data_IF_358558812075
#
_entry.id   IF_358558812075
#
_cell.length_a   1.000
_cell.length_b   1.000
_cell.length_c   1.000
_cell.angle_alpha   90.00
_cell.angle_beta   90.00
_cell.angle_gamma   90.00
#
_symmetry.space_group_name_H-M   'P 1'
#
loop_
_entity.id
_entity.type
_entity.pdbx_description
1 polymer ?
#
# COMPACT_ATOMS: atom_id res chain seq x y z
N UNK A 1 41.85 -38.55 -0.77
CA UNK A 1 42.21 -37.87 -1.62
C UNK A 1 40.77 -37.05 -1.68
N UNK A 2 40.77 -36.05 -1.04
CA UNK A 2 39.40 -35.05 -0.83
C UNK A 2 39.19 -34.25 -2.02
N UNK A 3 38.06 -34.06 -2.20
CA UNK A 3 37.58 -33.15 -3.84
C UNK A 3 36.43 -32.04 -2.94
N UNK A 4 37.62 -30.86 -2.68
CA UNK A 4 36.44 -29.69 -2.46
C UNK A 4 35.60 -29.46 -3.46
N UNK A 5 34.22 -29.38 -3.29
CA UNK A 5 33.47 -28.82 -4.50
C UNK A 5 33.48 -27.15 -4.02
N UNK A 6 34.41 -26.12 -4.54
CA UNK A 6 33.91 -25.05 -4.38
C UNK A 6 32.81 -24.98 -5.65
N UNK A 7 31.52 -24.22 -5.02
CA UNK A 7 30.81 -23.67 -5.52
C UNK A 7 31.13 -22.14 -5.78
N UNK A 8 31.12 -22.01 -7.28
CA UNK A 8 31.21 -20.58 -7.23
C UNK A 8 29.84 -19.95 -7.35
N UNK A 9 30.32 -18.57 -6.22
CA UNK A 9 28.74 -18.21 -6.14
C UNK A 9 28.94 -17.03 -7.31
N UNK A 10 28.33 -16.93 -8.12
CA UNK A 10 28.00 -16.11 -9.09
C UNK A 10 27.45 -15.04 -8.45
N UNK A 11 27.79 -13.64 -8.58
CA UNK A 11 27.69 -12.41 -8.29
C UNK A 11 26.27 -12.50 -8.27
N UNK A 12 25.30 -12.31 -7.60
CA UNK A 12 24.04 -11.26 -8.36
C UNK A 12 24.53 -10.22 -9.24
N UNK A 13 24.26 -9.89 -10.23
CA UNK A 13 24.10 -8.62 -11.33
C UNK A 13 23.72 -7.17 -10.70
N UNK A 14 24.48 -6.45 -10.74
CA UNK A 14 24.72 -5.11 -9.64
C UNK A 14 23.07 -4.72 -10.41
N UNK A 15 22.31 -4.17 -9.18
CA UNK A 15 20.34 -3.59 -9.35
C UNK A 15 20.68 -2.68 -10.55
N UNK A 16 19.88 -2.57 -11.01
CA UNK A 16 19.90 -1.52 -12.17
C UNK A 16 18.64 -0.48 -11.90
N UNK A 17 19.07 0.61 -12.49
CA UNK A 17 18.20 2.13 -12.69
C UNK A 17 17.72 2.64 -13.69
N UNK A 18 16.26 2.63 -13.84
CA UNK A 18 15.55 2.96 -14.84
C UNK A 18 14.60 3.65 -14.62
N UNK A 19 15.02 5.23 -15.78
CA UNK A 19 14.36 6.71 -15.19
C UNK A 19 13.54 6.48 -16.48
N UNK A 20 11.96 6.69 -16.20
CA UNK A 20 10.77 7.10 -17.18
C UNK A 20 10.31 8.21 -17.17
N UNK A 21 9.76 9.06 -17.93
CA UNK A 21 10.01 9.79 -17.86
C UNK A 21 8.05 10.44 -18.99
N UNK A 22 7.62 11.08 -18.06
CA UNK A 22 6.06 11.10 -18.83
C UNK A 22 5.88 13.07 -19.28
N UNK A 23 4.55 13.04 -20.41
CA UNK A 23 4.78 14.53 -20.89
C UNK A 23 3.72 15.19 -19.73
N UNK A 24 3.36 14.92 -18.49
CA UNK A 24 2.18 15.18 -17.60
C UNK A 24 2.62 14.67 -16.11
N UNK A 25 2.46 15.39 -15.07
CA UNK A 25 2.43 15.07 -13.85
C UNK A 25 2.21 13.47 -13.46
N UNK A 26 3.28 12.90 -13.18
CA UNK A 26 2.36 11.46 -12.66
C UNK A 26 1.91 11.33 -11.18
N UNK A 27 0.92 11.08 -10.84
CA UNK A 27 0.29 11.22 -10.01
C UNK A 27 -0.10 9.53 -8.70
N UNK A 28 0.12 8.57 -10.22
CA UNK A 28 0.09 7.11 -9.37
C UNK A 28 0.82 6.48 -9.80
N UNK A 29 1.01 4.98 -9.38
CA UNK A 29 1.57 3.83 -10.36
C UNK A 29 1.26 2.53 -9.59
N UNK A 30 1.42 1.84 -11.09
CA UNK A 30 0.93 0.24 -10.79
C UNK A 30 1.69 -0.71 -11.37
N UNK A 31 2.54 -1.89 -11.17
CA UNK A 31 2.92 -2.68 -12.09
C UNK A 31 2.29 -4.04 -12.14
N UNK A 32 1.75 -4.25 -13.84
CA UNK A 32 1.36 -5.58 -13.80
C UNK A 32 2.20 -6.11 -15.36
N UNK A 33 2.16 -7.36 -15.60
CA UNK A 33 2.19 -8.14 -16.66
C UNK A 33 1.40 -7.98 -17.55
N UNK A 34 1.52 -7.17 -18.62
CA UNK A 34 0.12 -6.97 -19.20
C UNK A 34 0.42 -7.11 -20.80
N UNK A 35 1.59 -7.74 -21.14
CA UNK A 35 2.35 -8.43 -22.53
C UNK A 35 2.36 -10.05 -22.46
N UNK A 36 2.03 -10.74 -21.26
CA UNK A 36 2.14 -12.00 -20.56
C UNK A 36 3.81 -12.54 -20.69
N UNK A 37 4.72 -11.32 -20.75
CA UNK A 37 6.02 -12.37 -20.63
C UNK A 37 7.02 -12.43 -19.46
N UNK A 38 5.94 -12.44 -18.47
CA UNK A 38 6.87 -12.79 -16.88
C UNK A 38 7.33 -11.58 -16.36
N UNK A 39 7.23 -10.49 -16.66
CA UNK A 39 7.99 -9.67 -16.31
C UNK A 39 6.78 -8.31 -16.41
N UNK A 40 6.64 -7.41 -15.08
CA UNK A 40 5.23 -6.89 -15.23
C UNK A 40 6.02 -5.43 -15.62
N UNK A 41 5.04 -4.95 -16.37
CA UNK A 41 5.24 -3.81 -17.20
C UNK A 41 4.52 -2.70 -15.76
N UNK A 42 5.24 -1.16 -16.39
CA UNK A 42 5.00 0.21 -15.37
C UNK A 42 4.27 0.52 -15.58
N UNK A 43 3.03 1.12 -14.92
CA UNK A 43 1.30 1.79 -15.87
C UNK A 43 1.95 3.37 -14.77
N UNK A 44 2.07 3.78 -15.18
CA UNK A 44 1.82 5.33 -14.65
C UNK A 44 0.29 6.24 -14.91
N UNK A 45 -0.09 6.73 -14.63
CA UNK A 45 -1.60 7.19 -13.90
C UNK A 45 -1.16 9.01 -14.17
N UNK A 46 -1.39 9.60 -15.04
CA UNK A 46 -0.99 10.81 -15.34
C UNK A 46 -1.85 11.86 -15.49
N UNK A 47 -2.02 13.25 -15.26
CA UNK A 47 -2.68 14.23 -15.37
C UNK A 47 -1.88 15.63 -15.76
N UNK A 48 -2.34 16.25 -16.50
CA UNK A 48 -2.00 17.76 -16.57
C UNK A 48 -3.62 18.46 -16.07
N UNK A 49 -2.81 18.90 -14.31
CA UNK A 49 -4.04 19.54 -13.77
C UNK A 49 -3.96 21.10 -14.05
N UNK A 50 -3.29 21.29 -14.93
CA UNK A 50 -3.41 23.12 -14.91
C UNK A 50 -4.48 23.23 -16.75
N UNK A 51 -4.49 22.25 -17.68
CA UNK A 51 -5.28 21.75 -18.50
C UNK A 51 -6.81 22.14 -18.28
N UNK A 52 -7.58 22.80 -19.17
CA UNK A 52 -8.76 22.83 -19.40
C UNK A 52 -9.56 22.30 -20.78
N UNK A 53 -10.16 20.92 -20.95
CA UNK A 53 -10.46 20.27 -19.66
C UNK A 53 -9.27 19.35 -19.42
N UNK A 54 -9.23 18.66 -17.98
CA UNK A 54 -8.70 17.98 -17.74
C UNK A 54 -7.40 17.12 -18.93
N UNK A 55 -6.19 16.53 -19.04
CA UNK A 55 -5.90 15.91 -19.47
C UNK A 55 -5.24 14.52 -18.78
N UNK A 56 -5.79 13.73 -19.10
CA UNK A 56 -5.19 12.43 -17.84
C UNK A 56 -5.13 11.60 -18.87
N UNK A 57 -3.70 10.36 -19.01
CA UNK A 57 -3.50 9.51 -19.19
C UNK A 57 -2.72 8.23 -18.54
N UNK A 58 -3.11 6.96 -18.91
CA UNK A 58 -2.60 5.82 -18.71
C UNK A 58 -1.46 5.44 -19.35
N UNK A 59 0.06 6.07 -18.81
CA UNK A 59 1.19 5.48 -19.81
C UNK A 59 2.16 4.07 -19.31
N UNK A 60 1.89 3.55 -20.51
CA UNK A 60 2.69 1.70 -20.08
C UNK A 60 3.72 2.13 -20.55
N UNK A 61 5.00 1.66 -19.58
CA UNK A 61 6.59 0.66 -19.79
C UNK A 61 6.19 -0.47 -19.97
N UNK A 62 6.52 -0.56 -21.22
CA UNK A 62 6.75 -2.56 -21.79
C UNK A 62 8.25 -2.44 -21.00
N UNK A 63 7.92 -4.05 -20.38
CA UNK A 63 9.53 -4.24 -19.72
C UNK A 63 10.38 -5.21 -21.01
N UNK A 64 11.52 -4.58 -21.68
CA UNK A 64 12.04 -5.48 -22.26
C UNK A 64 13.19 -6.65 -22.08
N UNK A 65 13.15 -7.15 -22.58
CA UNK A 65 14.18 -8.65 -22.89
C UNK A 65 15.33 -8.01 -21.25
N UNK A 66 15.10 -8.88 -20.05
CA UNK A 66 15.92 -9.46 -19.01
C UNK A 66 15.31 -8.11 -17.85
N UNK A 67 14.11 -7.56 -18.16
CA UNK A 67 13.31 -6.68 -17.06
C UNK A 67 14.01 -5.57 -17.35
N UNK A 68 14.60 -4.48 -18.41
CA UNK A 68 14.66 -3.31 -18.79
C UNK A 68 13.46 -1.91 -19.07
N UNK A 69 13.31 -1.26 -18.85
CA UNK A 69 12.57 -0.28 -19.17
C UNK A 69 12.66 0.84 -19.62
N UNK A 70 11.73 1.14 -21.10
CA UNK A 70 11.93 2.37 -21.93
C UNK A 70 12.19 3.78 -21.06
N UNK A 71 12.54 4.78 -21.73
CA UNK A 71 12.54 6.05 -21.58
C UNK A 71 11.22 6.83 -21.03
N UNK A 72 10.45 6.64 -22.50
CA UNK A 72 9.50 7.20 -22.69
C UNK A 72 8.32 5.95 -23.23
N UNK A 73 6.81 6.34 -22.61
CA UNK A 73 5.95 4.99 -22.70
C UNK A 73 5.77 4.87 -24.18
N UNK A 74 5.46 3.32 -23.80
CA UNK A 74 5.22 2.30 -25.01
C UNK A 74 4.07 2.53 -25.46
N UNK A 75 3.14 2.73 -25.28
CA UNK A 75 1.44 2.80 -25.29
C UNK A 75 1.29 3.90 -24.30
N UNK A 76 0.08 4.93 -24.64
CA UNK A 76 -0.65 5.41 -24.20
C UNK A 76 -2.45 4.99 -23.92
N UNK A 77 -2.46 5.42 -23.01
CA UNK A 77 -4.62 5.37 -22.77
C UNK A 77 -5.19 6.95 -22.55
N UNK A 78 -5.49 7.79 -23.37
CA UNK A 78 -6.21 8.97 -23.13
C UNK A 78 -7.40 8.23 -22.17
N UNK A 79 -7.77 9.25 -21.18
CA UNK A 79 -8.59 8.70 -20.38
C UNK A 79 -9.62 10.03 -20.42
N UNK A 80 -11.18 10.11 -20.12
CA UNK A 80 -12.03 10.97 -19.89
C UNK A 80 -11.83 11.62 -18.97
N UNK A 81 -12.04 12.91 -19.09
CA UNK A 81 -11.89 13.97 -17.92
C UNK A 81 -12.28 13.75 -16.53
N UNK A 82 -13.42 12.92 -16.76
CA UNK A 82 -14.03 12.65 -15.67
C UNK A 82 -13.65 11.57 -14.52
N UNK A 83 -12.66 10.59 -15.24
CA UNK A 83 -12.10 9.56 -14.58
C UNK A 83 -11.47 9.97 -13.14
N UNK A 84 -11.76 9.63 -11.91
CA UNK A 84 -11.27 9.76 -10.50
C UNK A 84 -10.31 8.85 -10.35
N UNK A 85 -10.32 7.41 -10.49
CA UNK A 85 -9.74 6.64 -10.07
C UNK A 85 -9.94 5.39 -11.58
N UNK A 86 -8.63 4.63 -11.13
CA UNK A 86 -8.47 3.43 -12.02
C UNK A 86 -8.09 2.49 -11.35
N UNK A 87 -8.81 0.58 -11.56
CA UNK A 87 -8.18 -0.42 -10.99
C UNK A 87 -7.82 -1.01 -12.49
N UNK A 88 -7.33 -2.60 -11.99
CA UNK A 88 -7.52 -3.46 -12.71
C UNK A 88 -7.93 -4.94 -12.40
N UNK A 89 -9.07 -5.27 -13.71
CA UNK A 89 -9.57 -6.17 -13.36
C UNK A 89 -9.42 -7.13 -14.10
N UNK A 90 -9.87 -8.49 -13.85
CA UNK A 90 -9.93 -9.72 -14.76
C UNK A 90 -11.27 -10.11 -15.13
N UNK A 91 -11.63 -9.63 -16.22
CA UNK A 91 -13.31 -9.57 -16.49
C UNK A 91 -14.30 -10.35 -17.21
N UNK A 92 -13.04 -11.26 -18.05
CA UNK A 92 -13.55 -11.95 -19.02
C UNK A 92 -13.16 -13.84 -19.27
N UNK A 93 -12.05 -13.38 -17.95
CA UNK A 93 -10.90 -14.74 -18.07
C UNK A 93 -10.31 -15.05 -19.16
N UNK A 94 -10.03 -13.94 -20.02
CA UNK A 94 -8.93 -14.07 -20.83
C UNK A 94 -8.31 -12.92 -20.47
N UNK A 95 -6.40 -13.44 -20.13
CA UNK A 95 -5.27 -12.93 -19.79
C UNK A 95 -5.14 -11.88 -21.26
N UNK A 96 -4.11 -10.32 -20.81
CA UNK A 96 -4.52 -9.59 -19.53
C UNK A 96 -5.63 -9.22 -19.18
N UNK A 97 -5.18 -9.18 -17.53
CA UNK A 97 -6.62 -8.43 -16.98
C UNK A 97 -7.00 -6.41 -17.14
N UNK A 98 -7.73 -6.04 -17.95
CA UNK A 98 -8.43 -5.02 -18.02
C UNK A 98 -7.99 -3.83 -17.13
N UNK A 99 -8.44 -2.52 -17.72
CA UNK A 99 -7.73 -1.42 -17.35
C UNK A 99 -9.90 -0.83 -16.80
N UNK A 100 -9.82 -0.87 -15.55
CA UNK A 100 -10.96 0.04 -15.39
C UNK A 100 -11.05 1.18 -14.95
N UNK A 101 -11.80 2.54 -15.77
CA UNK A 101 -11.68 3.54 -15.36
C UNK A 101 -12.67 4.31 -15.05
N UNK A 102 -13.19 4.24 -13.67
CA UNK A 102 -13.89 4.83 -12.97
C UNK A 102 -14.02 6.29 -12.54
N UNK A 103 -15.54 6.90 -12.72
CA UNK A 103 -15.72 7.99 -11.89
C UNK A 103 -16.73 7.97 -11.19
N UNK A 104 -17.81 9.32 -10.42
CA UNK A 104 -19.10 8.95 -9.82
C UNK A 104 -20.27 8.34 -10.61
N UNK A 105 -20.15 8.53 -11.47
CA UNK A 105 -21.32 8.44 -12.87
C UNK A 105 -21.07 7.22 -13.53
N UNK A 106 -19.76 6.37 -13.88
CA UNK A 106 -20.13 4.93 -13.69
C UNK A 106 -18.29 4.71 -14.48
N UNK A 107 -18.09 3.49 -15.02
CA UNK A 107 -16.66 3.11 -15.41
C UNK A 107 -17.03 2.65 -16.86
N UNK A 108 -15.35 3.29 -17.69
CA UNK A 108 -15.22 2.51 -19.06
C UNK A 108 -13.57 1.67 -18.93
N UNK A 109 -14.49 0.34 -19.37
CA UNK A 109 -13.56 -0.51 -19.14
C UNK A 109 -12.42 -0.95 -20.84
N UNK A 110 -11.15 -1.02 -20.58
CA UNK A 110 -10.06 -1.10 -21.90
C UNK A 110 -9.34 -2.45 -21.74
N UNK A 111 -9.31 -2.77 -22.81
CA UNK A 111 -8.84 -4.11 -23.11
C UNK A 111 -7.02 -3.89 -24.00
N UNK A 112 -5.83 -4.65 -23.44
CA UNK A 112 -5.09 -4.40 -23.78
C UNK A 112 -4.51 -5.42 -25.31
N UNK A 113 -4.26 -5.14 -25.94
CA UNK A 113 -4.29 -5.77 -27.23
C UNK A 113 -2.70 -6.01 -27.83
N UNK A 114 -1.78 -6.20 -26.99
CA UNK A 114 -0.18 -6.04 -27.31
C UNK A 114 0.37 -4.85 -27.99
N UNK A 115 -0.51 -3.93 -28.39
CA UNK A 115 0.38 -2.74 -28.90
C UNK A 115 -0.52 -1.19 -28.24
N UNK A 116 -1.71 -1.29 -27.75
CA UNK A 116 -2.52 -0.56 -26.94
C UNK A 116 -3.54 -0.82 -26.36
N UNK A 117 -4.21 0.29 -26.18
CA UNK A 117 -5.66 -0.14 -25.64
C UNK A 117 -6.95 -0.40 -26.75
N UNK A 118 -7.73 -1.09 -26.54
CA UNK A 118 -9.61 -0.63 -26.90
C UNK A 118 -9.94 -0.65 -25.71
N UNK A 119 -11.22 0.24 -26.43
CA UNK A 119 -12.32 0.48 -25.30
C UNK A 119 -13.33 -1.31 -25.59
N UNK A 120 -13.66 -2.09 -24.21
CA UNK A 120 -14.05 -3.01 -23.87
C UNK A 120 -16.13 -2.68 -23.61
N UNK A 121 -15.97 -1.70 -22.83
CA UNK A 121 -17.27 -1.66 -22.29
C UNK A 121 -17.49 -0.31 -21.79
N UNK A 122 -18.58 -0.09 -21.20
CA UNK A 122 -18.99 1.13 -20.45
C UNK A 122 -20.11 0.99 -19.61
N UNK A 123 -19.93 1.23 -18.24
CA UNK A 123 -21.19 0.73 -17.12
C UNK A 123 -21.51 1.53 -16.69
N UNK A 124 -22.82 2.20 -16.05
CA UNK A 124 -23.25 3.14 -15.21
C UNK A 124 -23.24 2.76 -14.10
N UNK A 125 -22.17 2.77 -12.83
CA UNK A 125 -22.20 2.43 -12.12
C UNK A 125 -22.06 3.53 -10.90
N UNK A 126 -22.61 4.16 -10.04
CA UNK A 126 -22.58 5.04 -9.23
C UNK A 126 -21.69 4.89 -8.10
N UNK A 127 -20.43 5.88 -7.99
CA UNK A 127 -19.72 5.37 -6.96
C UNK A 127 -19.41 6.62 -6.30
N UNK A 128 -18.59 6.77 -5.26
CA UNK A 128 -18.06 8.02 -4.17
C UNK A 128 -16.25 7.90 -4.84
N UNK A 129 -15.80 7.95 -5.84
CA UNK A 129 -14.80 8.17 -6.78
C UNK A 129 -15.50 9.47 -7.28
N UNK A 130 -14.40 10.28 -7.22
CA UNK A 130 -14.71 11.50 -7.34
C UNK A 130 -14.63 11.70 -9.02
N UNK A 131 -15.77 12.30 -9.90
CA UNK A 131 -15.33 13.12 -10.94
C UNK A 131 -14.81 14.36 -11.44
N UNK A 132 -13.81 13.97 -12.16
CA UNK A 132 -12.60 15.27 -12.50
C UNK A 132 -12.07 15.25 -11.46
N UNK A 133 -11.39 14.58 -10.64
CA UNK A 133 -10.26 14.25 -10.05
C UNK A 133 -8.51 15.19 -10.66
N UNK A 134 -8.07 16.32 -9.78
CA UNK A 134 -6.68 16.48 -10.39
C UNK A 134 -5.84 15.63 -9.74
N UNK A 135 -6.47 14.90 -9.04
CA UNK A 135 -5.39 14.12 -8.18
C UNK A 135 -6.09 12.11 -8.62
N UNK A 136 -5.67 12.03 -9.80
CA UNK A 136 -6.35 10.63 -9.98
C UNK A 136 -5.45 9.90 -9.44
N UNK A 137 -5.76 8.40 -9.10
CA UNK A 137 -5.34 7.07 -8.33
C UNK A 137 -5.87 5.73 -8.62
N UNK A 138 -5.17 5.03 -8.20
CA UNK A 138 -5.23 3.19 -8.57
C UNK A 138 -5.78 2.82 -7.21
N UNK A 139 -7.01 2.47 -7.17
CA UNK A 139 -7.82 2.32 -6.61
C UNK A 139 -7.56 0.69 -5.48
N UNK A 140 -6.74 0.41 -5.46
CA UNK A 140 -5.90 -0.70 -5.14
C UNK A 140 -6.43 -2.16 -4.23
N UNK A 141 -8.13 -1.90 -4.16
CA UNK A 141 -8.63 -2.67 -3.27
C UNK A 141 -9.64 -2.68 -4.33
N UNK A 142 -9.73 -2.02 -5.42
CA UNK A 142 -10.60 -1.61 -6.71
C UNK A 142 -11.25 -3.38 -7.20
N UNK A 143 -10.96 -3.91 -7.41
CA UNK A 143 -11.13 -5.44 -7.95
C UNK A 143 -10.55 -6.67 -7.10
N UNK A 144 -11.14 -7.92 -7.27
CA UNK A 144 -10.58 -8.74 -6.62
C UNK A 144 -11.60 -10.34 -7.10
N UNK A 145 -10.81 -11.22 -7.37
CA UNK A 145 -11.83 -12.17 -8.04
C UNK A 145 -12.35 -12.98 -6.29
N UNK A 146 -13.62 -12.94 -5.82
CA UNK A 146 -13.90 -13.27 -4.55
C UNK A 146 -14.68 -14.60 -4.54
N UNK A 147 -15.37 -15.13 -5.75
CA UNK A 147 -15.83 -16.69 -5.35
C UNK A 147 -14.94 -17.28 -6.57
N UNK A 148 -13.59 -17.39 -6.84
CA UNK A 148 -12.72 -18.24 -7.23
C UNK A 148 -13.16 -18.78 -8.71
N UNK A 149 -13.88 -17.70 -9.36
CA UNK A 149 -14.27 -18.35 -10.98
C UNK A 149 -13.40 -17.42 -12.44
N UNK A 150 -12.19 -16.81 -11.64
CA UNK A 150 -11.13 -16.24 -12.30
C UNK A 150 -11.68 -14.60 -12.99
N UNK A 151 -12.95 -14.43 -12.71
CA UNK A 151 -13.12 -13.31 -13.03
C UNK A 151 -13.45 -11.70 -11.43
N UNK A 152 -12.91 -11.04 -11.54
CA UNK A 152 -12.52 -9.76 -10.69
C UNK A 152 -14.34 -9.70 -10.31
N UNK A 153 -14.68 -9.74 -8.61
CA UNK A 153 -15.40 -8.41 -8.50
C UNK A 153 -14.89 -7.34 -8.29
N UNK A 154 -15.81 -6.17 -8.94
CA UNK A 154 -15.39 -4.91 -9.02
C UNK A 154 -16.03 -4.27 -7.09
N UNK A 155 -15.44 -3.98 -6.51
CA UNK A 155 -15.16 -3.16 -5.13
C UNK A 155 -15.39 -1.36 -5.38
N UNK A 156 -16.74 -1.27 -5.55
CA UNK A 156 -16.90 0.24 -5.83
C UNK A 156 -17.56 0.63 -4.40
N UNK A 157 -16.84 2.10 -3.74
CA UNK A 157 -17.59 2.82 -2.47
C UNK A 157 -18.51 3.33 -2.91
N UNK A 158 -19.85 3.25 -2.17
CA UNK A 158 -21.07 3.60 -2.54
C UNK A 158 -21.25 4.77 -0.78
N UNK A 159 -22.44 5.87 -1.18
CA UNK A 159 -22.50 6.19 0.44
C UNK A 159 -23.06 5.24 1.86
N UNK A 160 -23.59 4.20 0.99
CA UNK A 160 -24.14 2.63 1.69
C UNK A 160 -23.57 1.90 2.00
N UNK A 161 -21.51 1.98 1.76
CA UNK A 161 -20.83 0.81 2.13
C UNK A 161 -20.44 0.39 0.72
N UNK A 162 -20.14 -0.95 -0.10
CA UNK A 162 -19.20 -1.65 -0.99
C UNK A 162 -20.29 -1.98 -2.00
N UNK A 163 -20.37 -1.76 -3.01
CA UNK A 163 -21.04 -2.08 -4.56
C UNK A 163 -20.28 -3.87 -4.65
N UNK A 164 -20.47 -4.60 -4.82
CA UNK A 164 -20.20 -5.40 -5.39
C UNK A 164 -20.73 -5.72 -6.46
N UNK A 165 -20.15 -6.17 -7.73
CA UNK A 165 -20.49 -6.40 -9.02
C UNK A 165 -19.12 -6.78 -10.04
N UNK A 166 -19.55 -7.54 -10.94
CA UNK A 166 -18.96 -7.82 -12.34
C UNK A 166 -19.50 -6.95 -13.26
N UNK A 167 -18.71 -6.90 -14.63
CA UNK A 167 -18.94 -6.14 -15.30
C UNK A 167 -20.40 -5.72 -15.37
N UNK A 168 -21.41 -7.56 -15.77
CA UNK A 168 -22.48 -7.81 -16.61
C UNK A 168 -23.28 -7.08 -15.69
N UNK A 169 -22.86 -6.96 -14.51
CA UNK A 169 -24.20 -7.07 -13.28
C UNK A 169 -23.88 -6.65 -11.83
N UNK A 170 -24.59 -5.60 -11.10
CA UNK A 170 -24.36 -5.31 -9.49
C UNK A 170 -24.96 -6.97 -8.89
N UNK A 171 -24.09 -7.42 -7.94
CA UNK A 171 -23.58 -8.75 -7.20
C UNK A 171 -24.98 -8.74 -5.69
N UNK A 172 -24.52 -7.20 -5.14
CA UNK A 172 -24.71 -6.82 -3.98
C UNK A 172 -24.48 -5.93 -3.44
N UNK A 173 -25.20 -5.03 -2.52
CA UNK A 173 -24.36 -3.75 -2.08
C UNK A 173 -24.25 -4.02 -0.62
N UNK A 174 -22.87 -4.20 0.03
CA UNK A 174 -22.30 -4.72 0.90
C UNK A 174 -22.64 -3.40 2.44
N UNK A 175 -23.72 -3.14 3.51
CA UNK A 175 -23.80 -1.87 4.04
C UNK A 175 -22.17 -2.25 5.27
N UNK A 176 -21.87 -0.89 5.08
CA UNK A 176 -20.08 -0.68 6.14
C UNK A 176 -20.15 0.85 6.12
N UNK A 177 -19.66 0.69 6.64
CA UNK A 177 -19.11 2.64 7.41
C UNK A 177 -18.16 3.28 5.87
N UNK A 178 -18.95 3.94 5.69
CA UNK A 178 -18.41 5.00 4.85
C UNK A 178 -18.24 6.04 5.43
N UNK A 179 -17.13 6.49 6.30
CA UNK A 179 -17.58 7.69 7.16
C UNK A 179 -17.08 9.41 6.15
N UNK A 180 -18.50 9.90 6.45
CA UNK A 180 -18.92 11.24 5.64
C UNK A 180 -18.88 12.33 6.27
N UNK A 181 -17.72 13.30 5.93
CA UNK A 181 -17.40 14.74 6.76
C UNK A 181 -18.31 15.67 5.88
N UNK A 182 -19.08 16.17 6.49
CA UNK A 182 -19.38 17.70 5.59
C UNK A 182 -18.52 18.86 6.54
N UNK A 183 -17.91 19.94 5.70
CA UNK A 183 -17.19 20.84 6.15
C UNK A 183 -17.50 22.22 5.79
N UNK A 184 -18.53 23.57 6.15
CA UNK A 184 -18.61 24.52 5.98
C UNK A 184 -17.33 25.80 6.70
N UNK A 185 -16.85 25.83 5.86
CA UNK A 185 -16.61 27.18 5.77
C UNK A 185 -16.57 28.29 5.15
N UNK A 186 -15.78 28.98 4.50
CA UNK A 186 -16.13 30.10 3.07
C UNK A 186 -16.07 29.03 1.56
N UNK A 187 -16.12 28.08 1.77
CA UNK A 187 -16.21 26.70 1.06
C UNK A 187 -17.06 25.94 2.02
N UNK A 188 -18.16 25.07 0.78
CA UNK A 188 -18.60 23.79 1.63
C UNK A 188 -17.68 22.27 1.00
N UNK A 189 -17.60 21.37 1.90
CA UNK A 189 -16.48 20.56 1.42
C UNK A 189 -16.94 19.29 2.00
N UNK A 190 -16.91 18.32 1.08
CA UNK A 190 -17.67 16.84 1.78
C UNK A 190 -16.07 15.75 1.70
N UNK A 191 -15.89 15.14 2.29
CA UNK A 191 -15.11 14.37 2.40
C UNK A 191 -15.88 13.06 2.96
N UNK A 192 -15.01 11.65 1.71
CA UNK A 192 -15.39 10.63 2.06
C UNK A 192 -14.50 9.65 2.45
N UNK A 193 -14.36 9.44 3.69
CA UNK A 193 -13.22 8.16 3.85
C UNK A 193 -13.69 6.81 3.76
N UNK A 194 -13.44 6.03 2.89
CA UNK A 194 -13.50 4.62 2.53
C UNK A 194 -12.75 3.99 3.48
N UNK A 195 -14.02 2.34 3.69
CA UNK A 195 -12.96 1.57 4.43
C UNK A 195 -11.67 0.60 4.24
N UNK A 196 -10.63 0.59 5.29
CA UNK A 196 -9.95 -0.62 4.64
C UNK A 196 -10.92 -1.78 4.57
N UNK A 197 -10.47 -2.78 3.01
CA UNK A 197 -10.61 -3.84 2.91
C UNK A 197 -10.06 -5.01 2.76
N UNK A 198 -10.89 -6.25 3.66
CA UNK A 198 -9.95 -7.36 3.64
C UNK A 198 -10.68 -8.19 3.02
N UNK A 199 -9.66 -9.46 2.96
CA UNK A 199 -10.73 -10.86 2.53
C UNK A 199 -10.35 -11.81 3.36
N UNK A 200 -10.94 -12.46 3.83
CA UNK A 200 -11.16 -13.82 4.42
C UNK A 200 -11.50 -15.73 4.25
N UNK A 201 -11.14 -16.27 3.90
CA UNK A 201 -11.82 -17.62 3.80
C UNK A 201 -12.61 -18.01 4.67
N UNK A 202 -14.03 -18.81 4.18
CA UNK A 202 -15.04 -18.60 4.61
C UNK A 202 -14.92 -20.34 5.05
N UNK A 203 -14.70 -21.15 6.07
CA UNK A 203 -15.24 -22.43 6.21
C UNK A 203 -16.22 -23.26 5.39
N UNK A 204 -16.44 -24.05 4.57
CA UNK A 204 -16.99 -24.70 3.71
C UNK A 204 -17.97 -23.75 2.43
N UNK A 205 -17.24 -22.69 1.89
CA UNK A 205 -17.52 -21.73 1.26
C UNK A 205 -16.37 -21.58 0.25
N UNK A 206 -16.77 -21.14 -0.84
CA UNK A 206 -15.44 -20.94 -2.02
C UNK A 206 -15.20 -19.76 -1.87
N UNK A 207 -16.21 -18.67 -1.89
CA UNK A 207 -16.68 -17.07 -2.04
C UNK A 207 -15.71 -16.66 -0.42
N UNK A 208 -14.78 -16.02 -0.60
CA UNK A 208 -14.21 -15.32 0.35
C UNK A 208 -15.17 -14.21 0.49
N UNK A 209 -14.83 -14.46 2.45
CA UNK A 209 -15.83 -13.44 3.28
C UNK A 209 -14.36 -11.78 3.00
N UNK A 210 -15.43 -10.86 3.63
CA UNK A 210 -15.37 -9.51 3.38
C UNK A 210 -15.14 -9.30 4.67
N UNK A 211 -14.31 -8.38 5.20
CA UNK A 211 -13.83 -7.44 6.16
C UNK A 211 -13.63 -6.11 6.02
N UNK A 212 -14.62 -5.38 6.34
CA UNK A 212 -14.07 -3.55 6.35
C UNK A 212 -14.09 -2.87 7.53
N UNK A 213 -12.59 -1.90 8.02
CA UNK A 213 -12.25 -1.75 8.83
C UNK A 213 -12.97 0.21 8.83
N UNK A 214 -13.90 0.59 9.60
CA UNK A 214 -13.78 1.88 10.51
C UNK A 214 -13.39 2.49 11.73
N UNK A 215 -13.16 3.35 12.38
CA UNK A 215 -13.15 4.39 13.30
C UNK A 215 -13.20 3.25 14.47
N UNK A 216 -14.71 3.24 14.18
CA UNK A 216 -15.74 2.29 15.48
C UNK A 216 -15.67 1.38 15.06
N UNK A 217 -15.64 0.01 14.01
CA UNK A 217 -16.48 -0.97 13.93
C UNK A 217 -15.73 -1.90 13.17
N UNK A 218 -15.37 -3.51 12.94
CA UNK A 218 -15.28 -3.86 12.09
C UNK A 218 -16.58 -4.86 11.62
N UNK A 219 -16.45 -4.28 10.17
CA UNK A 219 -17.78 -5.19 9.55
C UNK A 219 -17.91 -6.20 8.87
N UNK A 220 -18.42 -6.74 8.73
CA UNK A 220 -17.86 -8.49 8.20
C UNK A 220 -19.00 -9.00 7.19
N UNK A 221 -18.74 -9.36 5.77
CA UNK A 221 -19.99 -9.80 4.84
C UNK A 221 -19.09 -11.20 4.26
N UNK A 222 -20.30 -12.06 4.05
CA UNK A 222 -19.76 -13.71 3.60
C UNK A 222 -20.87 -14.26 3.19
N UNK A 223 -21.33 -15.22 2.80
CA UNK A 223 -21.57 -16.34 2.00
C UNK A 223 -21.64 -15.85 0.60
N UNK A 224 -22.59 -17.15 -0.13
CA UNK A 224 -22.52 -17.14 -1.84
C UNK A 224 -22.55 -15.94 -2.54
N UNK A 225 -23.80 -14.31 -1.97
CA UNK A 225 -23.98 -13.62 -2.45
C UNK A 225 -23.36 -12.27 -0.67
N UNK A 226 -22.60 -12.28 -0.09
CA UNK A 226 -22.36 -11.34 0.80
C UNK A 226 -23.45 -10.78 1.95
N UNK A 227 -24.37 -11.72 1.81
CA UNK A 227 -26.09 -11.18 2.25
C UNK A 227 -25.68 -11.55 4.19
N UNK A 228 -24.83 -12.46 4.15
CA UNK A 228 -24.63 -12.94 5.84
C UNK A 228 -23.42 -11.28 6.53
N UNK A 229 -23.99 -11.02 7.97
CA UNK A 229 -23.31 -10.06 7.75
C UNK A 229 -22.89 -9.99 9.57
N UNK A 230 -21.60 -9.75 10.02
CA UNK A 230 -21.30 -9.37 11.46
C UNK A 230 -21.27 -8.21 11.56
N UNK A 231 -21.40 -6.98 12.60
CA UNK A 231 -20.38 -5.98 13.19
C UNK A 231 -19.57 -6.02 14.40
N UNK A 232 -18.42 -6.01 14.77
CA UNK A 232 -17.68 -5.97 15.57
C UNK A 232 -17.64 -4.66 16.51
N UNK A 233 -18.31 -3.95 17.57
CA UNK A 233 -17.37 -2.56 18.07
C UNK A 233 -15.79 -2.93 18.49
N UNK A 234 -15.08 -1.99 17.72
CA UNK A 234 -13.42 -1.63 18.27
C UNK A 234 -13.69 -1.09 19.70
N UNK A 235 -12.72 -2.32 20.43
CA UNK A 235 -12.33 -2.25 22.20
C UNK A 235 -12.02 -0.62 22.30
N UNK A 236 -12.31 0.16 22.07
CA UNK A 236 -11.90 1.22 22.24
C UNK A 236 -11.81 2.27 23.91
N UNK A 237 -10.23 2.40 24.25
CA UNK A 237 -10.45 1.98 26.15
C UNK A 237 -10.05 3.75 26.92
N UNK A 238 -9.65 4.12 25.79
CA UNK A 238 -9.37 5.78 26.49
C UNK A 238 -10.11 6.76 26.49
N UNK A 239 -10.75 7.46 27.20
CA UNK A 239 -12.24 8.15 27.34
C UNK A 239 -11.90 9.54 26.92
N UNK A 240 -10.56 10.33 27.29
CA UNK A 240 -10.15 11.48 26.43
C UNK A 240 -9.07 11.25 24.64
N UNK A 241 -10.15 11.06 23.89
CA UNK A 241 -9.65 11.13 22.66
C UNK A 241 -9.28 12.03 21.71
N UNK A 242 -7.88 12.19 21.43
CA UNK A 242 -7.53 13.18 20.30
C UNK A 242 -7.45 12.19 18.76
N UNK A 243 -7.00 10.97 19.14
CA UNK A 243 -7.15 10.21 17.43
C UNK A 243 -6.72 8.65 18.03
N UNK A 244 -7.76 7.79 17.27
CA UNK A 244 -7.48 6.34 17.09
C UNK A 244 -7.06 5.73 15.67
N UNK A 245 -6.18 4.62 15.22
CA UNK A 245 -6.24 4.65 14.55
C UNK A 245 -6.34 2.75 14.41
N UNK A 246 -6.64 2.23 13.86
CA UNK A 246 -7.07 0.64 13.39
C UNK A 246 -6.05 0.37 12.09
N UNK A 247 -5.92 -1.15 12.20
CA UNK A 247 -5.76 -2.03 11.04
C UNK A 247 -5.84 -3.44 11.50
N UNK A 248 -6.12 -4.00 10.13
CA UNK A 248 -6.63 -5.92 10.03
C UNK A 248 -5.79 -6.20 9.15
N UNK A 249 -5.28 -7.38 9.63
CA UNK A 249 -4.66 -8.18 8.85
C UNK A 249 -4.31 -9.51 9.58
N UNK A 250 -4.15 -10.81 9.13
CA UNK A 250 -3.88 -11.66 9.40
C UNK A 250 -2.60 -12.02 10.00
N UNK A 251 -2.43 -12.06 11.57
CA UNK A 251 -1.17 -11.98 12.13
C UNK A 251 -0.32 -13.32 12.28
N UNK A 252 -0.80 -14.61 12.74
CA UNK A 252 -1.00 -15.50 13.10
C UNK A 252 -0.96 -16.49 12.22
N UNK A 253 -1.54 -16.11 10.92
CA UNK A 253 -1.45 -17.27 10.18
C UNK A 253 -2.97 -18.33 9.95
N UNK A 254 -3.78 -17.97 10.69
CA UNK A 254 -5.32 -18.37 10.85
C UNK A 254 -5.97 -18.15 9.96
N UNK A 255 -6.15 -16.86 9.06
CA UNK A 255 -6.64 -16.46 7.39
C UNK A 255 -7.93 -15.59 8.50
N UNK A 256 -7.98 -15.57 9.93
CA UNK A 256 -8.54 -14.75 9.98
C UNK A 256 -7.91 -13.50 10.20
N UNK A 257 -9.00 -11.61 9.67
CA UNK A 257 -8.67 -10.55 9.84
C UNK A 257 -8.26 -10.60 11.72
N UNK A 258 -7.28 -10.17 12.15
CA UNK A 258 -6.72 -9.63 13.45
C UNK A 258 -6.67 -8.14 13.28
N UNK A 259 -6.95 -7.51 14.58
CA UNK A 259 -7.05 -6.46 14.81
C UNK A 259 -5.71 -5.67 15.79
N UNK A 260 -5.04 -4.89 14.78
CA UNK A 260 -4.55 -3.68 15.91
C UNK A 260 -4.64 -1.99 15.99
N UNK A 261 -4.97 -2.03 17.62
CA UNK A 261 -5.74 -0.69 17.52
C UNK A 261 -4.82 0.19 18.52
N UNK A 262 -4.56 1.36 17.77
CA UNK A 262 -3.51 2.15 18.46
C UNK A 262 -4.23 3.62 18.91
N UNK A 263 -4.42 4.29 19.87
CA UNK A 263 -5.01 4.69 21.03
C UNK A 263 -3.97 6.63 21.59
N UNK A 264 -4.12 7.55 21.05
CA UNK A 264 -3.30 8.53 21.61
C UNK A 264 -4.04 9.71 22.30
N UNK A 265 -3.38 9.93 23.07
CA UNK A 265 -4.04 11.02 23.97
C UNK A 265 -2.40 12.19 24.84
N UNK A 266 -2.69 13.30 24.61
CA UNK A 266 -1.95 14.19 25.23
C UNK A 266 -0.94 14.89 23.92
N UNK A 267 -0.76 16.25 23.96
CA UNK A 267 0.11 17.54 23.31
C UNK A 267 1.32 17.08 23.20
N UNK A 268 1.84 17.33 24.26
CA UNK A 268 3.09 17.93 24.73
C UNK A 268 3.44 16.81 25.33
N UNK A 269 2.93 15.82 26.07
CA UNK A 269 3.21 14.52 27.08
C UNK A 269 2.54 13.03 25.71
N UNK A 270 2.47 13.12 24.84
CA UNK A 270 2.21 12.47 23.96
C UNK A 270 1.80 10.85 24.69
N UNK A 271 1.57 10.27 24.67
CA UNK A 271 1.13 8.81 25.41
C UNK A 271 0.17 7.67 24.17
N UNK A 272 1.10 6.99 23.70
CA UNK A 272 0.03 6.00 22.76
C UNK A 272 0.03 4.65 23.41
N UNK A 273 -1.02 3.96 22.93
CA UNK A 273 -1.20 2.75 23.04
C UNK A 273 -1.57 1.65 21.93
N UNK A 274 -0.98 0.95 21.85
CA UNK A 274 -1.12 -0.33 20.97
C UNK A 274 -1.80 -1.66 21.19
N UNK A 275 -2.79 -1.84 21.39
CA UNK A 275 -3.38 -2.93 21.19
C UNK A 275 -3.76 -4.02 19.88
N UNK A 276 -3.25 -5.18 20.30
CA UNK A 276 -3.57 -6.70 19.27
C UNK A 276 -5.10 -7.47 19.99
N UNK A 277 -5.33 -7.63 19.03
CA UNK A 277 -6.61 -8.55 19.18
C UNK A 277 -6.99 -9.45 18.18
N UNK A 278 -6.25 -10.51 18.79
CA UNK A 278 -5.94 -12.08 17.62
C UNK A 278 -7.08 -12.78 17.72
N UNK A 279 -8.08 -12.38 16.54
CA UNK A 279 -9.11 -13.47 16.48
C UNK A 279 -9.17 -14.75 16.70
N UNK A 280 -10.25 -15.21 17.30
CA UNK A 280 -10.16 -16.88 18.06
C UNK A 280 -10.88 -17.89 16.95
N UNK A 281 -11.96 -17.04 15.98
CA UNK A 281 -12.63 -17.45 15.37
C UNK A 281 -12.97 -16.45 14.62
N UNK A 282 -14.23 -16.74 13.29
CA UNK A 282 -14.63 -15.77 12.69
C UNK A 282 -14.99 -14.32 13.08
N UNK A 283 -14.28 -13.23 12.65
CA UNK A 283 -15.19 -12.18 13.46
C UNK A 283 -15.32 -12.06 15.30
N UNK A 284 -14.73 -12.90 15.84
CA UNK A 284 -14.50 -13.27 17.35
C UNK A 284 -13.45 -12.59 18.05
N UNK A 285 -13.31 -11.44 18.90
CA UNK A 285 -12.64 -11.26 19.72
C UNK A 285 -12.69 -10.98 20.74
N UNK A 286 -11.48 -11.48 21.80
CA UNK A 286 -11.06 -11.44 23.26
C UNK A 286 -11.66 -10.17 23.80
N UNK A 287 -12.46 -10.12 25.21
CA UNK A 287 -12.71 -8.63 25.72
C UNK A 287 -11.31 -8.33 25.78
N UNK A 288 -10.04 -8.48 26.24
CA UNK A 288 -9.11 -8.15 26.59
C UNK A 288 -7.89 -8.50 25.62
N UNK A 289 -6.85 -6.66 25.11
CA UNK A 289 -6.05 -7.64 24.22
C UNK A 289 -4.88 -8.73 24.04
N UNK A 290 -5.13 -9.30 23.04
CA UNK A 290 -3.57 -10.52 23.51
C UNK A 290 -2.08 -9.75 24.00
N UNK A 291 -1.96 -8.56 23.22
CA UNK A 291 -0.90 -7.68 23.35
C UNK A 291 -0.75 -6.05 23.75
N UNK A 292 -0.19 -5.93 24.76
CA UNK A 292 -0.12 -4.06 24.98
C UNK A 292 0.96 -3.51 24.63
N UNK A 293 1.24 -2.07 24.23
CA UNK A 293 2.62 -1.82 23.51
C UNK A 293 2.32 -0.73 24.15
N UNK A 294 2.45 0.50 25.34
CA UNK A 294 2.43 1.55 25.47
C UNK A 294 3.65 2.46 24.85
N UNK A 295 3.40 3.63 24.73
CA UNK A 295 4.86 4.24 24.50
C UNK A 295 4.27 5.88 24.95
N UNK A 296 5.50 6.59 24.97
CA UNK A 296 5.61 8.08 26.06
C UNK A 296 6.70 8.52 25.37
N UNK A 297 6.05 10.05 24.79
CA UNK A 297 7.19 10.95 24.25
C UNK A 297 7.35 10.96 22.70
N UNK A 298 6.97 9.58 22.08
CA UNK A 298 7.05 9.30 20.64
C UNK A 298 5.72 9.18 19.65
N UNK A 299 5.23 9.19 18.75
CA UNK A 299 3.70 9.10 17.78
C UNK A 299 4.73 7.56 16.90
N UNK A 300 3.90 6.72 16.65
CA UNK A 300 3.82 5.60 15.59
C UNK A 300 2.71 4.75 16.30
N UNK A 301 1.85 4.63 14.97
CA UNK A 301 1.44 3.11 14.44
C UNK A 301 2.22 2.93 14.02
N UNK A 302 1.86 0.85 14.53
CA UNK A 302 2.94 0.12 14.00
C UNK A 302 2.39 -0.32 12.25
N UNK A 303 3.61 -0.38 11.75
CA UNK A 303 3.81 -1.45 10.69
C UNK A 303 3.53 -2.85 10.85
N UNK A 304 2.92 -3.34 10.23
CA UNK A 304 2.22 -4.84 10.44
C UNK A 304 2.83 -5.77 8.86
N UNK A 305 3.76 -6.07 9.29
CA UNK A 305 4.55 -7.50 8.44
C UNK A 305 5.83 -8.59 8.65
N UNK A 306 5.94 -9.25 7.82
CA UNK A 306 6.61 -10.80 8.20
C UNK A 306 8.33 -9.72 8.19
N UNK A 307 8.84 -9.44 8.92
CA UNK A 307 10.25 -9.25 9.53
C UNK A 307 11.29 -10.24 9.32
N UNK A 308 11.15 -11.30 9.53
CA UNK A 308 12.53 -12.39 9.47
C UNK A 308 11.85 -13.66 8.94
N UNK A 309 10.82 -13.81 8.50
CA UNK A 309 10.75 -14.58 7.08
C UNK A 309 9.71 -15.68 7.49
N UNK A 310 9.19 -16.10 8.47
CA UNK A 310 8.38 -17.23 9.35
C UNK A 310 6.78 -17.36 8.64
N UNK A 311 6.70 -16.09 7.58
CA UNK A 311 5.29 -15.72 7.44
C UNK A 311 4.20 -15.38 8.47
N UNK A 312 4.65 -14.93 9.75
CA UNK A 312 3.84 -14.38 10.52
C UNK A 312 4.17 -13.17 10.56
N UNK A 313 2.54 -12.61 10.98
CA UNK A 313 3.37 -11.18 10.33
C UNK A 313 3.82 -10.10 12.58
N UNK A 314 5.08 -9.33 12.20
CA UNK A 314 5.61 -8.44 13.19
C UNK A 314 4.89 -6.88 13.22
N UNK A 315 5.70 -6.91 14.39
CA UNK A 315 5.09 -5.15 14.54
C UNK A 315 6.10 -4.55 14.50
N UNK A 316 6.63 -3.26 13.92
CA UNK A 316 7.46 -2.26 13.43
C UNK A 316 6.96 -1.28 13.70
N UNK A 317 7.43 -0.52 14.87
CA UNK A 317 7.38 0.87 15.85
C UNK A 317 7.99 2.03 15.00
N UNK A 318 8.03 2.52 14.34
CA UNK A 318 8.78 3.92 13.66
C UNK A 318 8.71 4.71 14.75
N UNK A 319 9.54 4.74 15.82
CA UNK A 319 9.41 6.14 17.02
C UNK A 319 10.06 7.56 16.65
N UNK A 320 9.23 8.16 16.27
CA UNK A 320 10.06 9.56 16.37
C UNK A 320 9.93 10.30 17.36
N UNK A 321 10.94 10.47 18.32
CA UNK A 321 11.05 11.32 20.15
C UNK A 321 10.49 12.30 19.60
N UNK A 322 9.29 12.99 19.93
CA UNK A 322 9.35 14.66 20.06
C UNK A 322 9.66 15.13 21.34
N UNK A 323 11.15 15.11 21.24
CA UNK A 323 12.11 15.84 22.43
C UNK A 323 12.70 16.84 21.65
N UNK A 324 13.03 18.00 22.77
CA UNK A 324 13.72 19.63 22.38
C UNK A 324 14.87 19.65 21.28
N UNK A 325 15.95 18.11 21.82
CA UNK A 325 16.91 17.56 21.30
C UNK A 325 16.77 17.19 19.60
N UNK A 326 15.52 16.83 19.45
CA UNK A 326 14.98 16.55 17.47
C UNK A 326 14.31 17.33 17.24
N UNK A 327 13.97 18.65 17.69
CA UNK A 327 13.77 19.80 17.16
C UNK A 327 14.71 20.56 16.79
N UNK A 328 15.87 20.51 17.81
CA UNK A 328 17.09 21.71 17.23
C UNK A 328 17.61 20.90 16.29
N UNK A 329 17.81 19.51 16.17
CA UNK A 329 18.55 18.50 15.09
C UNK A 329 17.21 19.06 13.36
N UNK A 330 16.08 18.93 13.96
CA UNK A 330 15.37 19.58 12.56
C UNK A 330 15.82 21.01 12.06
N UNK A 331 15.39 21.82 13.22
CA UNK A 331 15.52 23.37 12.76
C UNK A 331 17.21 23.64 12.41
N UNK A 332 17.87 23.48 13.23
CA UNK A 332 19.73 23.77 13.01
C UNK A 332 20.43 22.86 12.06
N UNK A 333 20.23 21.72 12.13
CA UNK A 333 20.65 20.87 10.86
C UNK A 333 19.99 19.78 9.60
N UNK A 334 18.70 20.31 9.64
CA UNK A 334 18.06 19.78 8.59
C UNK A 334 17.51 18.42 8.80
N UNK A 335 17.83 17.77 10.42
CA UNK A 335 17.93 15.77 10.13
C UNK A 335 17.00 15.67 10.87
N UNK A 336 16.22 14.54 10.51
CA UNK A 336 15.10 13.92 11.76
C UNK A 336 15.41 12.74 12.17
N UNK A 337 16.04 11.81 13.32
CA UNK A 337 15.64 10.81 13.98
C UNK A 337 14.98 10.21 14.67
N UNK A 338 15.14 8.61 14.14
CA UNK A 338 14.13 7.77 14.44
C UNK A 338 14.45 6.85 15.13
N UNK A 339 13.73 5.89 15.35
CA UNK A 339 14.37 4.52 16.19
C UNK A 339 13.16 3.10 15.54
N UNK A 340 13.65 2.69 14.43
CA UNK A 340 12.65 1.28 14.54
C UNK A 340 12.49 0.24 15.54
N UNK A 341 11.58 -0.34 16.01
CA UNK A 341 11.63 -1.21 16.67
C UNK A 341 10.96 -2.04 16.30
N UNK A 342 11.34 -3.11 16.08
CA UNK A 342 10.43 -4.65 15.87
C UNK A 342 10.26 -5.72 16.69
N UNK A 343 9.14 -6.15 16.74
CA UNK A 343 8.58 -7.22 17.83
C UNK A 343 7.63 -8.11 17.42
N UNK A 344 8.42 -9.13 17.58
CA UNK A 344 8.23 -10.34 16.42
C UNK A 344 7.39 -11.28 17.06
N UNK A 345 6.55 -11.95 16.17
CA UNK A 345 5.29 -13.13 16.98
C UNK A 345 5.86 -14.21 16.51
N UNK A 346 5.70 -14.91 18.00
CA UNK A 346 6.43 -15.85 17.82
C UNK A 346 5.42 -17.19 17.95
N UNK A 347 4.29 -17.37 17.11
CA UNK A 347 3.29 -18.06 16.66
C UNK A 347 2.29 -18.22 18.08
N UNK A 348 2.39 -17.57 19.22
CA UNK A 348 1.55 -17.31 20.51
C UNK A 348 1.65 -16.21 20.57
N UNK A 349 2.60 -15.43 20.95
CA UNK A 349 2.37 -14.17 21.71
C UNK A 349 3.63 -13.04 21.16
N UNK A 350 3.34 -11.63 21.21
CA UNK A 350 4.68 -10.74 21.60
C UNK A 350 5.30 -10.80 22.30
N UNK A 351 6.71 -10.36 22.25
CA UNK A 351 7.22 -9.89 23.73
C UNK A 351 7.11 -8.62 23.93
N UNK A 352 6.95 -8.58 24.78
CA UNK A 352 7.26 -7.02 25.68
C UNK A 352 8.23 -6.20 25.44
N UNK A 353 9.34 -6.50 25.23
CA UNK A 353 10.58 -5.52 24.70
C UNK A 353 10.56 -6.13 23.39
N UNK A 354 11.26 -5.43 22.09
CA UNK A 354 11.46 -5.29 21.30
C UNK A 354 12.56 -6.46 21.20
N UNK A 355 12.67 -7.25 19.96
CA UNK A 355 13.26 -8.18 19.50
C UNK A 355 14.67 -7.84 18.72
N UNK A 356 14.01 -6.25 17.53
CA UNK A 356 14.95 -5.40 17.27
C UNK A 356 15.45 -4.07 17.23
N UNK A 357 15.90 -3.57 17.37
CA UNK A 357 16.29 -2.10 17.65
C UNK A 357 17.23 -1.18 16.93
N UNK A 358 16.87 -0.15 15.95
CA UNK A 358 17.88 0.03 15.29
C UNK A 358 17.47 1.82 14.90
N UNK A 359 18.53 2.10 15.15
CA UNK A 359 18.36 3.71 14.85
C UNK A 359 18.59 4.80 13.67
N UNK A 360 17.77 5.32 13.22
CA UNK A 360 17.82 5.83 11.72
C UNK A 360 17.92 7.18 11.99
N UNK A 361 18.67 8.13 10.66
CA UNK A 361 19.05 9.25 10.60
C UNK A 361 18.61 9.60 9.07
N UNK A 362 17.52 10.66 8.99
CA UNK A 362 17.54 10.83 7.76
C UNK A 362 17.24 12.43 7.33
N UNK A 363 17.94 13.02 5.90
CA UNK A 363 17.09 14.41 6.20
C UNK A 363 16.23 15.17 6.17
N UNK A 364 15.76 15.97 6.55
CA UNK A 364 14.68 16.60 6.99
C UNK A 364 14.09 17.16 5.96
N UNK A 365 12.57 16.50 4.97
CA UNK A 365 12.26 17.44 3.76
C UNK A 365 11.67 18.72 3.62
N UNK A 366 11.75 19.39 2.90
CA UNK A 366 11.51 20.91 2.89
C UNK A 366 9.97 20.88 2.33
N UNK A 367 9.29 21.86 2.47
CA UNK A 367 7.52 22.25 1.88
C UNK A 367 7.02 21.10 1.88
N UNK A 368 6.53 20.45 1.33
CA UNK A 368 5.36 19.62 1.02
C UNK A 368 5.86 18.44 0.89
N UNK A 369 7.60 17.90 0.66
CA UNK A 369 8.28 16.96 0.09
C UNK A 369 7.96 15.29 1.06
N UNK A 370 7.66 14.50 1.06
CA UNK A 370 7.67 13.25 2.23
C UNK A 370 9.12 12.77 1.63
N UNK A 371 9.68 12.07 2.64
CA UNK A 371 10.69 10.94 2.88
C UNK A 371 10.34 9.70 2.08
N UNK A 372 10.76 9.46 0.90
CA UNK A 372 10.51 8.35 0.16
C UNK A 372 10.84 6.96 1.16
N UNK A 373 10.41 5.91 1.30
CA UNK A 373 10.45 4.77 2.14
C UNK A 373 10.16 3.60 1.57
N UNK A 374 10.11 2.19 1.58
CA UNK A 374 9.54 0.88 1.83
C UNK A 374 9.93 0.29 2.38
N UNK A 375 9.68 -0.83 2.25
CA UNK A 375 9.78 -2.02 3.29
C UNK A 375 9.67 -3.48 2.04
N UNK A 376 10.63 -4.32 1.88
CA UNK A 376 10.30 -5.48 0.80
C UNK A 376 11.47 -6.02 1.17
N UNK A 377 11.70 -7.37 0.39
CA UNK A 377 12.74 -7.97 0.67
C UNK A 377 13.81 -7.71 -0.59
N UNK A 378 14.27 -6.63 -0.81
CA UNK A 378 15.53 -6.11 -1.41
C UNK A 378 16.61 -7.24 -2.10
N UNK A 379 17.21 -8.01 -1.33
CA UNK A 379 18.12 -8.85 -1.62
C UNK A 379 17.84 -10.16 -1.67
N UNK A 380 16.93 -10.42 -1.64
CA UNK A 380 15.77 -11.77 -2.15
C UNK A 380 16.51 -12.87 -0.95
N UNK A 381 16.73 -12.30 0.26
CA UNK A 381 17.13 -13.47 1.35
C UNK A 381 16.39 -13.61 2.36
N UNK A 382 14.81 -13.61 2.37
CA UNK A 382 13.88 -13.86 2.57
C UNK A 382 13.16 -12.87 3.82
N UNK A 383 14.01 -12.08 3.98
CA UNK A 383 14.25 -11.40 5.15
C UNK A 383 13.42 -9.75 4.83
N UNK A 384 13.06 -9.11 5.86
CA UNK A 384 12.45 -7.37 5.40
C UNK A 384 13.63 -6.69 5.64
N UNK A 385 13.47 -5.70 4.62
CA UNK A 385 14.65 -4.83 4.17
C UNK A 385 14.05 -3.55 4.11
N UNK A 386 14.96 -2.55 4.21
CA UNK A 386 14.21 -0.73 3.93
C UNK A 386 14.89 -0.37 3.27
N UNK A 387 14.06 0.36 2.55
CA UNK A 387 14.78 1.74 1.64
C UNK A 387 13.84 2.68 2.07
N UNK A 388 15.07 3.66 2.37
CA UNK A 388 14.55 4.99 2.41
C UNK A 388 15.77 6.07 1.95
N UNK A 389 14.70 7.76 1.57
CA UNK A 389 15.91 8.70 1.38
C UNK A 389 16.61 9.15 2.64
N UNK A 390 17.94 8.87 1.84
CA UNK A 390 18.76 9.20 3.63
C UNK A 390 19.40 10.63 3.37
N UNK A 391 19.57 11.52 2.05
CA UNK A 391 19.59 12.72 2.06
C UNK A 391 18.76 12.80 0.61
N UNK A 392 18.79 14.38 0.36
CA UNK A 392 17.91 14.52 -1.05
C UNK A 392 18.32 13.92 -2.14
N UNK A 393 18.90 13.39 -2.69
CA UNK A 393 19.65 13.01 -3.71
C UNK A 393 20.21 11.56 -3.70
N UNK A 394 19.88 11.06 -2.40
CA UNK A 394 20.10 9.34 -2.21
C UNK A 394 18.97 8.86 -1.30
N UNK A 395 18.79 8.06 -2.21
CA UNK A 395 18.32 6.82 -1.89
C UNK A 395 19.01 5.67 -1.46
N UNK A 396 19.17 4.92 0.08
CA UNK A 396 19.45 4.29 0.25
C UNK A 396 18.76 2.91 1.29
N UNK A 397 19.49 1.48 0.61
CA UNK A 397 18.64 -0.11 0.83
C UNK A 397 19.36 -0.30 2.26
N UNK A 398 18.74 -0.52 3.29
CA UNK A 398 19.30 -1.31 4.90
C UNK A 398 18.53 -3.13 4.74
N UNK A 399 19.44 -3.49 4.47
CA UNK A 399 19.16 -5.50 4.59
C UNK A 399 18.79 -5.65 5.96
N UNK A 400 17.68 -6.89 6.09
CA UNK A 400 17.70 -7.17 7.75
C UNK A 400 18.70 -8.27 7.36
N UNK A 401 19.36 -8.42 9.37
CA UNK A 401 19.70 -9.40 9.69
C UNK A 401 18.98 -10.23 10.84
N UNK A 402 19.62 -11.21 10.88
CA UNK A 402 19.29 -12.26 12.18
C UNK A 402 19.20 -11.66 13.40
N UNK A 403 20.26 -10.57 13.59
CA UNK A 403 20.63 -9.80 15.15
C UNK A 403 19.72 -8.54 14.90
N UNK A 404 19.46 -8.12 14.04
CA UNK A 404 18.75 -5.94 13.82
C UNK A 404 17.74 -6.67 12.53
N UNK A 405 16.87 -5.62 12.75
CA UNK A 405 15.62 -5.84 11.97
C UNK A 405 16.24 -4.93 10.74
N UNK A 406 17.00 -3.55 10.40
CA UNK A 406 18.30 -3.57 9.57
C UNK A 406 19.48 -3.17 9.89
N UNK A 407 20.27 -3.81 9.11
CA UNK A 407 21.58 -3.27 9.32
C UNK A 407 21.87 -1.48 9.17
N UNK A 408 23.36 -1.36 10.27
CA UNK A 408 23.77 0.17 10.27
C UNK A 408 24.13 1.04 9.46
N UNK A 409 24.70 0.07 8.33
CA UNK A 409 25.05 0.85 7.00
C UNK A 409 24.28 0.08 5.81
N UNK A 410 24.42 1.46 4.60
CA UNK A 410 23.63 0.74 3.47
C UNK A 410 24.17 -0.21 2.83
N UNK A 411 23.63 -1.54 2.39
CA UNK A 411 23.61 -2.53 1.34
C UNK A 411 24.30 -1.85 -0.26
N UNK A 412 23.00 -1.07 -0.33
CA UNK A 412 23.15 -0.37 -1.89
C UNK A 412 22.69 0.93 -1.07
N UNK A 413 23.29 2.09 -2.30
CA UNK A 413 22.77 3.30 -2.53
C UNK A 413 22.89 4.27 -3.90
N UNK A 414 21.76 5.10 -4.21
CA UNK A 414 21.79 5.12 -5.00
C UNK A 414 21.72 6.84 -5.24
N UNK A 415 22.02 7.48 -6.41
CA UNK A 415 21.78 8.86 -6.58
C UNK A 415 20.96 9.30 -7.68
N UNK A 416 20.00 10.00 -6.77
CA UNK A 416 18.42 10.09 -7.30
C UNK A 416 17.74 10.93 -6.49
N UNK A 417 16.74 11.55 -7.15
CA UNK A 417 16.17 12.61 -6.03
C UNK A 417 14.88 11.02 -5.13
N UNK A 418 14.86 11.46 -3.71
CA UNK A 418 14.86 10.72 -3.04
C UNK A 418 13.46 10.91 -2.14
N UNK A 419 13.00 11.65 -2.48
CA UNK A 419 11.64 12.38 -2.23
C UNK A 419 10.77 12.08 -2.76
N UNK A 420 9.57 11.38 -2.68
CA UNK A 420 8.37 10.87 -3.04
C UNK A 420 7.72 9.53 -2.35
N UNK A 421 7.00 8.85 -2.95
CA UNK A 421 6.41 7.64 -2.81
C UNK A 421 7.69 6.92 -3.59
N UNK A 422 7.64 5.63 -2.71
CA UNK A 422 8.24 4.43 -3.06
C UNK A 422 8.03 3.13 -2.44
N UNK A 423 7.35 2.54 -3.35
CA UNK A 423 7.16 1.03 -3.08
C UNK A 423 7.75 -0.02 -3.78
N UNK A 424 7.77 -1.15 -2.98
CA UNK A 424 8.30 -2.18 -3.02
C UNK A 424 7.49 -2.87 -4.32
N UNK A 425 7.70 -3.54 -4.92
CA UNK A 425 7.04 -4.75 -5.97
C UNK A 425 8.14 -5.59 -6.81
N UNK A 426 6.96 -6.81 -6.83
CA UNK A 426 7.83 -8.23 -7.71
C UNK A 426 7.65 -7.78 -9.13
N UNK A 427 8.65 -7.04 -9.78
CA UNK A 427 9.15 -7.37 -11.20
C UNK A 427 9.15 -8.01 -12.57
N UNK A 428 10.01 -9.24 -11.59
CA UNK A 428 10.63 -10.20 -12.29
C UNK A 428 10.40 -11.37 -11.10
N UNK A 429 10.60 -12.44 -11.85
CA UNK A 429 10.69 -13.52 -11.18
C UNK A 429 11.98 -14.52 -10.06
N UNK A 430 12.88 -13.04 -9.96
CA UNK A 430 13.87 -13.23 -9.02
C UNK A 430 13.08 -13.64 -7.83
N UNK A 431 14.33 -13.43 -6.36
CA UNK A 431 13.57 -13.79 -5.20
C UNK A 431 13.27 -12.24 -4.82
N UNK A 432 14.03 -11.62 -4.76
CA UNK A 432 14.07 -10.11 -5.02
C UNK A 432 12.96 -8.98 -4.97
N UNK A 433 12.95 -8.37 -4.16
CA UNK A 433 11.13 -6.68 -4.73
C UNK A 433 12.41 -5.98 -5.01
N UNK A 434 11.47 -5.18 -6.09
CA UNK A 434 12.00 -4.08 -6.80
C UNK A 434 11.19 -2.53 -6.09
N UNK A 435 11.87 -1.52 -6.60
CA UNK A 435 11.27 -0.19 -6.17
C UNK A 435 10.86 0.35 -7.71
N UNK A 436 9.72 1.20 -7.02
CA UNK A 436 9.13 2.02 -7.90
C UNK A 436 9.34 3.53 -7.25
N UNK A 437 9.53 4.39 -7.49
CA UNK A 437 9.71 5.74 -7.09
C UNK A 437 9.17 6.82 -7.71
N UNK A 438 8.09 7.47 -7.52
CA UNK A 438 7.30 8.50 -8.30
C UNK A 438 6.85 9.66 -7.66
N UNK A 439 6.73 10.75 -7.75
CA UNK A 439 6.84 12.66 -7.17
C UNK A 439 5.57 12.98 -7.62
N UNK A 440 4.17 12.49 -7.08
CA UNK A 440 2.72 13.30 -7.24
C UNK A 440 3.31 14.87 -6.93
N UNK A 441 2.71 15.97 -7.60
CA UNK A 441 2.58 17.20 -7.42
C UNK A 441 3.57 17.66 -6.88
N UNK A 442 5.17 17.14 -6.69
CA UNK A 442 5.88 17.72 -6.66
C UNK A 442 7.08 18.33 -7.83
N UNK A 443 8.53 18.64 -7.32
CA UNK A 443 9.37 19.08 -8.16
C UNK A 443 9.78 17.60 -8.60
N UNK A 444 9.58 17.52 -10.05
CA UNK A 444 10.14 15.77 -10.77
C UNK A 444 8.82 15.47 -11.33
N UNK A 445 7.46 15.91 -10.94
CA UNK A 445 6.58 14.93 -10.95
C UNK A 445 6.35 14.09 -12.28
N UNK A 446 7.24 14.42 -13.28
CA UNK A 446 6.81 13.91 -14.49
C UNK A 446 8.03 12.61 -14.39
N UNK A 447 8.83 12.61 -13.39
CA UNK A 447 10.06 11.26 -13.36
C UNK A 447 9.49 10.20 -12.32
N UNK A 448 9.90 8.95 -13.25
CA UNK A 448 9.48 7.53 -12.09
C UNK A 448 10.93 6.93 -12.16
N UNK A 449 11.29 6.46 -11.42
CA UNK A 449 12.84 6.29 -10.98
C UNK A 449 12.65 4.70 -10.43
N UNK A 450 12.68 3.25 -11.62
CA UNK A 450 12.38 1.88 -11.26
C UNK A 450 13.72 1.41 -11.03
N UNK A 451 14.05 0.62 -9.84
CA UNK A 451 15.47 0.05 -9.32
C UNK A 451 15.01 -1.93 -9.48
N UNK A 452 15.46 -2.18 -10.52
CA UNK A 452 15.23 -3.24 -10.60
C UNK A 452 16.29 -4.62 -9.90
N UNK A 453 16.10 -5.24 -8.97
CA UNK A 453 17.53 -6.11 -8.24
C UNK A 453 17.36 -7.36 -9.39
#
# INVERSE_FOLDING_TARGET
MNWIVLLAFLAAPDPQVYTLETETNVWDATAVDLNQDGIKDVLLLTNDETAFPLKKELCVFLAGKGGAYPETPSCRLVLSEETGALFLAEVDSAPPVEVVATSGTGAAVYHFDGTGFAPLATVECPSLYPSGSREPAFAKFGAKDLDGDGVDEWLLPTARGVQIRTLDREIATVPCDVVSELRSGESLYITHRLPDIQTFPVAGQQALGLAFLSDEYADFAYGEDWSLHKRVRLPLHLEEKWEASASMKDINGDNFPDLVITQMRGTVRMYAETHVYLAKEPFVYAETPDAVFPCTGAVSSPVVMDVDGDKLLDLVFIRIPFGVGNIVNFFVRGKISARAEAHLFDGKQFREKADYSTNMTMDAPEGRARVAYAFGDFNGDGRMDAVYGSAGDTLAVYTGDPQRFITSKPWKKFTMPSFGNARAEKLNDNPAEDIILFRPGGDQAKRVDVIVF
#
